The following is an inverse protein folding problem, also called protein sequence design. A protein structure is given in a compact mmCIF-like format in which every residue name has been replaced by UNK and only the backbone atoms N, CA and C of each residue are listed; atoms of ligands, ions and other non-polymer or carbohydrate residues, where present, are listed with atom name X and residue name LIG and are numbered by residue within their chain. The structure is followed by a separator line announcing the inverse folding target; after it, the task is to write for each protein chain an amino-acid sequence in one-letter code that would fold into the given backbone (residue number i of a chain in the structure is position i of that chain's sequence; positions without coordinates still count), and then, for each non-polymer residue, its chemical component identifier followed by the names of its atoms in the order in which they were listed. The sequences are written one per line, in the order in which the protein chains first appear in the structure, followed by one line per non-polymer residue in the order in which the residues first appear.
data_IF_779477396725
#
_entry.id   IF_779477396725
#
_cell.length_a   1.000
_cell.length_b   1.000
_cell.length_c   1.000
_cell.angle_alpha   90.00
_cell.angle_beta   90.00
_cell.angle_gamma   90.00
#
_symmetry.space_group_name_H-M   'P 1'
#
loop_
_entity.id
_entity.type
_entity.pdbx_description
1 polymer ?
#
# COMPACT_ATOMS: atom_id res chain seq x y z
N UNK A 1 -15.79 5.97 8.35
CA UNK A 1 -15.44 5.87 6.80
C UNK A 1 -14.39 6.10 6.64
N UNK A 2 -13.29 7.55 6.43
CA UNK A 2 -12.37 7.64 6.32
C UNK A 2 -11.29 6.42 6.31
N UNK A 3 -11.31 5.69 7.39
CA UNK A 3 -10.06 4.18 7.12
C UNK A 3 -10.75 3.38 6.15
N UNK A 4 -12.59 3.33 6.42
CA UNK A 4 -12.26 2.40 5.11
C UNK A 4 -12.10 2.63 4.10
N UNK A 5 -12.23 3.98 3.55
CA UNK A 5 -11.74 4.58 1.86
C UNK A 5 -10.29 4.09 2.10
N UNK A 6 -9.63 4.30 3.22
CA UNK A 6 -8.44 4.48 3.52
C UNK A 6 -7.29 2.68 3.06
N UNK A 7 -8.41 1.86 3.72
CA UNK A 7 -8.54 0.73 3.21
C UNK A 7 -8.51 -0.08 1.70
N UNK A 8 -9.97 0.37 1.33
CA UNK A 8 -10.11 0.15 0.06
C UNK A 8 -9.11 0.81 -1.21
N UNK A 9 -7.96 2.27 -0.60
CA UNK A 9 -7.42 2.55 -1.71
C UNK A 9 -5.79 1.81 -1.23
N UNK A 10 -5.98 1.53 -0.64
CA UNK A 10 -4.73 0.45 0.19
C UNK A 10 -4.58 -0.39 -0.74
N UNK A 11 -5.98 -1.73 -0.71
CA UNK A 11 -6.28 -2.91 -1.62
C UNK A 11 -6.23 -2.73 -3.06
N UNK A 12 -6.77 -1.57 -3.33
CA UNK A 12 -6.72 -1.65 -5.36
C UNK A 12 -5.12 -1.06 -5.32
N UNK A 13 -4.05 -0.56 -4.90
CA UNK A 13 -2.86 -0.12 -4.63
C UNK A 13 -2.03 -1.52 -5.02
N UNK A 14 -2.53 -2.43 -4.14
CA UNK A 14 -1.88 -3.42 -3.55
C UNK A 14 -1.94 -4.52 -4.79
N UNK A 15 -3.38 -4.57 -5.40
CA UNK A 15 -3.38 -5.33 -6.53
C UNK A 15 -2.81 -4.53 -7.96
N UNK A 16 -2.86 -3.53 -7.88
CA UNK A 16 -2.20 -2.57 -9.10
C UNK A 16 -0.52 -3.61 -9.21
N UNK A 17 -0.10 -3.10 -8.21
CA UNK A 17 1.48 -3.32 -8.27
C UNK A 17 1.56 -4.63 -8.18
N UNK A 18 1.05 -5.84 -7.61
CA UNK A 18 0.72 -7.34 -8.08
C UNK A 18 1.16 -7.38 -9.77
N UNK A 19 -0.39 -7.09 -10.26
CA UNK A 19 -0.76 -7.07 -11.53
C UNK A 19 0.66 -6.53 -12.43
N UNK A 20 1.24 -5.38 -12.01
CA UNK A 20 2.17 -4.59 -12.76
C UNK A 20 4.14 -5.89 -12.51
N UNK A 21 3.77 -6.59 -10.93
CA UNK A 21 4.88 -7.58 -11.20
C UNK A 21 4.44 -8.44 -12.11
N UNK A 22 3.31 -8.71 -12.51
CA UNK A 22 2.93 -10.13 -12.96
C UNK A 22 3.03 -10.25 -14.60
N UNK A 23 2.72 -8.49 -14.91
CA UNK A 23 3.15 -7.92 -16.47
C UNK A 23 4.42 -8.44 -16.61
N UNK A 24 5.58 -8.71 -16.03
CA UNK A 24 6.94 -8.83 -16.24
C UNK A 24 7.49 -7.66 -17.44
N UNK A 25 7.54 -6.67 -16.40
CA UNK A 25 8.21 -5.36 -17.08
C UNK A 25 7.29 -5.04 -18.40
N UNK A 26 5.66 -5.26 -18.51
CA UNK A 26 4.75 -4.78 -19.28
C UNK A 26 5.34 -6.00 -20.77
N UNK A 27 5.56 -6.44 -20.74
CA UNK A 27 5.46 -7.56 -21.67
C UNK A 27 4.23 -8.41 -21.71
N UNK A 28 3.47 -8.65 -20.96
CA UNK A 28 2.03 -8.65 -20.70
C UNK A 28 1.26 -7.55 -20.52
N UNK A 29 1.41 -6.76 -21.65
CA UNK A 29 0.23 -5.39 -21.78
C UNK A 29 -1.01 -5.27 -21.15
N UNK A 30 -1.25 -6.57 -20.76
CA UNK A 30 -3.14 -6.97 -20.39
C UNK A 30 -2.56 -6.79 -19.10
N UNK A 31 -1.58 -7.27 -18.43
CA UNK A 31 -1.78 -7.19 -16.46
C UNK A 31 -1.18 -5.39 -16.60
N UNK A 32 -0.11 -4.85 -17.83
CA UNK A 32 0.12 -3.78 -16.91
C UNK A 32 -1.16 -2.25 -16.99
N UNK A 33 -1.36 -2.81 -18.39
CA UNK A 33 -2.80 -1.71 -18.65
C UNK A 33 -3.87 -1.89 -17.30
N UNK A 34 -4.29 -3.35 -16.75
CA UNK A 34 -5.03 -3.29 -15.75
C UNK A 34 -4.30 -2.89 -13.99
N UNK A 35 -2.89 -2.44 -14.45
CA UNK A 35 -2.39 -2.20 -12.83
C UNK A 35 -2.62 -0.60 -13.01
N UNK A 36 -2.85 -0.06 -14.00
CA UNK A 36 -2.77 1.54 -14.19
C UNK A 36 -4.19 1.84 -13.70
N UNK A 37 -5.37 0.79 -14.51
CA UNK A 37 -6.32 1.00 -13.99
C UNK A 37 -6.96 1.10 -12.48
N UNK A 38 -6.30 0.34 -11.73
CA UNK A 38 -5.65 0.19 -10.21
C UNK A 38 -5.33 1.31 -9.68
N UNK A 39 -4.05 1.56 -10.01
CA UNK A 39 -3.69 2.80 -9.75
C UNK A 39 -4.45 3.89 -9.41
N UNK A 40 -5.17 4.35 -10.77
CA UNK A 40 -6.17 5.45 -11.26
C UNK A 40 -7.39 5.59 -9.68
N UNK A 41 -7.91 4.35 -9.98
CA UNK A 41 -8.90 4.01 -8.92
C UNK A 41 -8.33 4.44 -7.39
N UNK A 42 -7.17 3.70 -7.31
CA UNK A 42 -6.90 3.83 -5.94
C UNK A 42 -6.77 5.71 -5.74
N UNK A 43 -5.71 5.99 -6.28
CA UNK A 43 -5.83 7.69 -6.31
C UNK A 43 -6.57 8.34 -5.90
N UNK A 44 -7.89 8.00 -6.93
CA UNK A 44 -9.21 8.62 -6.89
C UNK A 44 -9.94 8.41 -5.37
N UNK A 45 -9.39 7.35 -5.26
CA UNK A 45 -10.28 6.82 -3.12
C UNK A 45 -9.20 7.79 -2.66
N UNK A 46 -7.63 7.61 -2.57
CA UNK A 46 -7.19 8.48 -1.82
C UNK A 46 -7.37 10.06 -1.51
N UNK A 47 -7.91 10.02 -2.46
CA UNK A 47 -8.29 11.71 -2.72
C UNK A 47 -9.26 11.98 -1.87
N UNK A 48 -10.50 11.21 -1.53
CA UNK A 48 -11.21 11.39 -0.53
C UNK A 48 -10.85 11.30 0.86
N UNK A 49 -9.99 10.60 0.79
CA UNK A 49 -9.49 10.09 2.22
C UNK A 49 -9.04 11.64 3.14
N UNK A 50 -8.13 12.21 1.81
CA UNK A 50 -7.18 13.43 1.65
C UNK A 50 -8.36 14.95 2.36
N UNK A 51 -9.48 14.44 2.21
CA UNK A 51 -10.74 15.68 2.96
C UNK A 51 -10.66 15.55 3.98
N UNK A 52 -10.17 14.30 5.05
CA UNK A 52 -10.77 13.98 6.25
C UNK A 52 -9.19 13.86 7.13
N UNK A 53 -8.49 13.65 6.57
CA UNK A 53 -7.28 12.67 7.15
C UNK A 53 -5.64 14.18 6.11
N UNK A 54 -4.94 14.15 7.17
CA UNK A 54 -3.32 15.06 7.20
C UNK A 54 -2.83 13.95 6.21
N UNK A 55 -2.61 14.38 5.24
CA UNK A 55 -1.61 14.05 3.89
C UNK A 55 -0.50 13.18 4.87
N UNK A 56 0.36 13.35 5.67
CA UNK A 56 0.96 12.64 6.27
C UNK A 56 1.22 11.49 6.99
N UNK A 57 -0.18 11.76 7.93
CA UNK A 57 -0.79 10.48 8.20
C UNK A 57 -0.94 9.39 7.65
N UNK A 58 -2.01 10.14 6.48
CA UNK A 58 -2.43 9.23 5.80
C UNK A 58 -1.61 8.31 4.76
N UNK A 59 -0.12 9.15 4.15
CA UNK A 59 0.62 8.64 3.55
C UNK A 59 0.87 7.55 4.23
N UNK A 60 1.66 8.12 5.81
CA UNK A 60 2.30 7.08 6.31
C UNK A 60 1.54 5.75 6.52
N UNK A 61 0.47 5.86 6.84
CA UNK A 61 -0.16 4.61 6.97
C UNK A 61 -0.60 3.18 6.15
N UNK A 62 -0.91 4.25 4.71
CA UNK A 62 -0.83 3.83 3.95
C UNK A 62 0.37 3.21 3.45
N UNK A 63 1.51 3.74 3.16
CA UNK A 63 2.97 2.91 3.13
C UNK A 63 3.14 1.51 3.83
N UNK A 64 2.92 2.04 5.11
CA UNK A 64 3.16 0.78 5.86
C UNK A 64 2.28 -0.47 5.86
N UNK A 65 0.91 0.04 5.36
CA UNK A 65 -0.13 -1.40 5.45
C UNK A 65 0.41 -1.74 4.47
N UNK A 66 0.66 -0.99 3.16
CA UNK A 66 1.09 -1.00 1.93
C UNK A 66 1.94 -2.49 1.38
N UNK A 67 3.05 -1.96 2.29
CA UNK A 67 4.33 -2.51 2.03
C UNK A 67 4.27 -3.86 2.97
N UNK A 68 3.05 -3.95 4.00
CA UNK A 68 3.22 -5.97 4.74
C UNK A 68 2.29 -6.25 4.04
N UNK A 69 1.21 -5.66 3.59
CA UNK A 69 0.17 -6.42 2.11
C UNK A 69 1.46 -6.86 1.41
N UNK A 70 1.87 -6.40 0.63
CA UNK A 70 2.75 -6.48 -0.42
C UNK A 70 3.81 -7.64 -0.07
N UNK A 71 4.99 -7.42 0.98
CA UNK A 71 5.57 -8.18 1.50
C UNK A 71 5.02 -9.76 1.70
N UNK A 72 3.55 -9.98 2.44
CA UNK A 72 3.40 -11.02 2.34
C UNK A 72 2.41 -11.96 1.32
N UNK A 73 1.99 -10.98 0.11
CA UNK A 73 1.66 -11.42 -1.20
C UNK A 73 2.88 -11.86 -1.95
N UNK A 74 4.54 -11.39 -1.96
CA UNK A 74 5.34 -11.39 -2.49
C UNK A 74 6.07 -12.91 -1.87
N UNK A 75 5.73 -13.16 -0.93
CA UNK A 75 6.31 -14.39 -0.45
C UNK A 75 5.20 -15.26 -0.57
N UNK A 76 4.44 -15.35 -0.87
CA UNK A 76 2.82 -16.29 -1.24
C UNK A 76 3.23 -16.69 -2.85
N UNK A 77 2.83 -15.27 -3.29
CA UNK A 77 2.73 -15.67 -4.98
C UNK A 77 4.11 -15.57 -5.62
N UNK A 78 5.10 -15.19 -5.42
CA UNK A 78 6.56 -15.18 -5.60
C UNK A 78 7.54 -16.48 -5.53
N UNK A 79 7.36 -16.47 -3.80
CA UNK A 79 8.33 -16.97 -3.10
C UNK A 79 9.63 -16.99 -2.50
N UNK A 80 9.37 -15.87 -2.68
CA UNK A 80 10.49 -14.50 -2.45
C UNK A 80 10.95 -14.33 -1.19
N UNK A 81 12.67 -14.56 -0.92
CA UNK A 81 13.29 -14.53 0.44
C UNK A 81 13.59 -13.50 0.92
N UNK A 82 13.68 -13.02 1.75
CA UNK A 82 14.18 -11.70 2.67
C UNK A 82 15.32 -11.65 3.52
N UNK A 83 16.28 -11.43 3.02
CA UNK A 83 17.80 -11.13 4.35
C UNK A 83 17.38 -10.40 5.57
N UNK A 84 18.08 -10.45 7.06
CA UNK A 84 18.11 -10.21 7.67
C UNK A 84 17.06 -8.49 7.56
N UNK A 85 18.26 -7.63 7.32
CA UNK A 85 18.39 -5.95 6.77
C UNK A 85 17.02 -6.14 6.10
N UNK A 86 16.37 -6.98 5.29
CA UNK A 86 15.46 -6.76 4.79
C UNK A 86 13.85 -6.66 6.02
N UNK A 87 14.25 -8.15 6.79
CA UNK A 87 13.26 -8.19 7.35
C UNK A 87 13.06 -7.26 8.87
N UNK A 88 14.09 -6.93 9.25
CA UNK A 88 14.30 -5.61 10.42
C UNK A 88 13.90 -4.13 9.95
N UNK A 89 14.86 -4.25 8.71
CA UNK A 89 13.54 -2.62 7.95
C UNK A 89 12.05 -2.66 7.79
N UNK A 90 12.20 -3.70 7.10
CA UNK A 90 10.01 -3.86 6.89
C UNK A 90 9.14 -4.24 8.35
N UNK A 91 9.89 -4.59 9.06
CA UNK A 91 9.63 -4.93 10.60
C UNK A 91 9.56 -3.46 11.50
N UNK A 92 10.69 -2.08 10.88
CA UNK A 92 10.64 -1.12 11.50
C UNK A 92 9.22 -0.28 10.97
N UNK A 93 9.16 -0.07 9.70
CA UNK A 93 7.98 0.31 8.91
C UNK A 93 7.03 -0.07 9.28
N UNK A 94 6.76 -1.30 9.61
CA UNK A 94 5.18 -1.89 9.96
C UNK A 94 4.65 -1.76 11.50
N UNK A 95 5.80 -1.18 12.74
CA UNK A 95 5.74 -0.97 13.57
C UNK A 95 5.41 0.73 13.43
N UNK A 96 6.30 1.58 13.24
CA UNK A 96 5.63 2.91 12.86
C UNK A 96 4.59 3.18 12.26
N UNK A 97 3.92 2.49 11.85
CA UNK A 97 2.62 2.41 11.14
C UNK A 97 1.32 2.55 11.84
N UNK A 98 1.87 1.09 13.24
CA UNK A 98 0.90 1.20 14.05
C UNK A 98 1.37 1.63 15.11
N UNK A 99 1.89 2.86 15.06
CA UNK A 99 2.59 3.34 16.29
C UNK A 99 1.68 4.66 15.93
N UNK A 100 1.52 5.19 14.67
CA UNK A 100 0.69 6.34 14.05
C UNK A 100 -1.18 6.06 14.12
N UNK A 101 -1.16 4.64 13.68
CA UNK A 101 -2.36 4.52 13.82
C UNK A 101 -3.09 4.68 15.21
N UNK A 102 -2.58 4.07 16.46
CA UNK A 102 -2.82 3.43 17.16
C UNK A 102 -2.74 4.94 18.18
N UNK A 103 -1.83 5.49 18.34
CA UNK A 103 -1.36 6.93 19.06
C UNK A 103 -1.24 8.22 18.38
N UNK A 104 -1.60 8.41 17.36
CA UNK A 104 -1.62 10.38 16.87
C UNK A 104 -2.34 10.69 16.72
N UNK A 105 -2.26 12.02 17.49
CA UNK A 105 -3.76 13.00 18.00
C UNK A 105 -3.35 13.96 16.52
N UNK A 106 -3.19 13.88 15.69
CA UNK A 106 -2.82 14.80 14.59
C UNK A 106 -3.19 14.15 12.96
N UNK A 107 -4.08 13.57 12.90
CA UNK A 107 -5.00 13.08 12.14
C UNK A 107 -5.36 13.69 10.90
N UNK A 108 -6.48 14.61 11.47
CA UNK A 108 -7.26 15.33 10.78
C UNK A 108 -7.19 16.55 10.56
N UNK A 109 -7.65 16.92 9.14
CA UNK A 109 -6.77 18.58 8.83
C UNK A 109 -8.11 19.15 8.09
#
# INVERSE_FOLDING_TARGET
MTYLLLALAIVTEVTATLLLKASNGWEKWEYGSASIFFYSLSGIIFAAVLKNMGVGVAYAIWSGMGIALITAASVVFWKQTFDMYAIVGIMLIVSGTIIITSKSAVVFQ
#
